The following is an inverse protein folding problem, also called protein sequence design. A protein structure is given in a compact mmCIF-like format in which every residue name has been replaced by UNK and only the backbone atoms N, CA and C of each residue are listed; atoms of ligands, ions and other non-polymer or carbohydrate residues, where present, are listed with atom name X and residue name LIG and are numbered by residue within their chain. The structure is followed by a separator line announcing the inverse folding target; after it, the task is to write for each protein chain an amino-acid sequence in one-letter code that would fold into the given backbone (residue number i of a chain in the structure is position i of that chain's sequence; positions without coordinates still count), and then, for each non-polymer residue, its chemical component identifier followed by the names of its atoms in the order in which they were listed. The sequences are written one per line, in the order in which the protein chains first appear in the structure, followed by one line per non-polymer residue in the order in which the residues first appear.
data_IF_909386265553
#
_entry.id   IF_909386265553
#
_cell.length_a   1.000
_cell.length_b   1.000
_cell.length_c   1.000
_cell.angle_alpha   90.00
_cell.angle_beta   90.00
_cell.angle_gamma   90.00
#
_symmetry.space_group_name_H-M   'P 1'
#
loop_
_entity.id
_entity.type
_entity.pdbx_description
1 polymer ?
#
# COMPACT_ATOMS: atom_id res chain seq x y z
N UNK A 1 59.41 -24.54 -39.95
CA UNK A 1 59.45 -22.85 -38.77
C UNK A 1 58.49 -22.08 -38.97
N UNK A 2 57.83 -21.81 -40.65
CA UNK A 2 56.75 -20.98 -40.80
C UNK A 2 55.41 -21.69 -39.94
N UNK A 3 55.38 -22.70 -40.12
CA UNK A 3 54.02 -23.65 -39.92
C UNK A 3 53.58 -23.49 -38.34
N UNK A 4 54.69 -23.70 -37.37
CA UNK A 4 54.84 -23.34 -36.23
C UNK A 4 54.32 -22.18 -35.51
N UNK A 5 54.85 -20.67 -36.10
CA UNK A 5 54.54 -19.88 -36.17
C UNK A 5 52.78 -19.35 -35.82
N UNK A 6 52.45 -19.79 -37.37
CA UNK A 6 50.99 -19.86 -37.66
C UNK A 6 50.48 -20.33 -36.20
N UNK A 7 50.45 -21.64 -35.91
CA UNK A 7 49.85 -22.68 -34.98
C UNK A 7 49.89 -22.00 -33.73
N UNK A 8 50.94 -21.68 -33.78
CA UNK A 8 50.91 -21.03 -31.84
C UNK A 8 50.10 -19.56 -32.26
N UNK A 9 50.04 -18.64 -33.10
CA UNK A 9 49.37 -17.55 -33.04
C UNK A 9 47.74 -18.19 -33.05
N UNK A 10 47.39 -18.91 -33.80
CA UNK A 10 45.98 -19.35 -33.98
C UNK A 10 45.40 -19.70 -32.17
N UNK A 11 46.68 -20.62 -31.76
CA UNK A 11 45.94 -21.38 -30.46
C UNK A 11 46.01 -19.96 -29.57
N UNK A 12 46.58 -19.07 -29.70
CA UNK A 12 46.64 -17.84 -28.40
C UNK A 12 45.48 -16.86 -29.06
N UNK A 13 44.49 -16.47 -29.85
CA UNK A 13 43.78 -16.27 -30.32
C UNK A 13 42.25 -17.04 -29.87
N UNK A 14 42.80 -18.44 -30.30
CA UNK A 14 41.41 -19.62 -29.35
C UNK A 14 41.16 -19.41 -27.96
N UNK A 15 42.98 -19.17 -27.33
CA UNK A 15 42.91 -19.11 -25.60
C UNK A 15 41.83 -17.46 -25.17
N UNK A 16 42.12 -16.72 -26.15
CA UNK A 16 42.05 -15.59 -25.71
C UNK A 16 39.95 -15.49 -26.13
N UNK A 17 39.90 -16.28 -26.86
CA UNK A 17 38.08 -16.34 -27.01
C UNK A 17 37.51 -16.85 -25.93
N UNK A 18 38.38 -18.06 -25.76
CA UNK A 18 37.77 -18.81 -23.89
C UNK A 18 37.82 -17.95 -22.78
N UNK A 19 38.68 -17.55 -23.00
CA UNK A 19 39.03 -16.98 -21.66
C UNK A 19 38.30 -15.21 -21.17
N UNK A 20 37.38 -15.15 -22.46
CA UNK A 20 35.99 -13.74 -22.44
C UNK A 20 35.75 -14.12 -21.12
N UNK A 21 36.03 -13.12 -19.51
CA UNK A 21 34.97 -13.51 -18.65
C UNK A 21 33.79 -13.16 -18.79
N UNK A 22 32.87 -13.77 -18.76
CA UNK A 22 30.99 -13.42 -19.26
C UNK A 22 31.45 -11.98 -18.83
N UNK A 23 31.38 -10.94 -19.49
CA UNK A 23 30.70 -9.78 -19.11
C UNK A 23 29.69 -9.69 -17.91
N UNK A 24 29.89 -9.70 -17.11
CA UNK A 24 28.90 -9.35 -16.10
C UNK A 24 27.95 -7.66 -16.22
N UNK A 25 27.38 -7.68 -17.43
CA UNK A 25 26.28 -7.06 -17.45
C UNK A 25 25.65 -7.18 -16.81
N UNK A 26 26.24 -5.66 -15.83
CA UNK A 26 24.80 -5.78 -14.63
C UNK A 26 23.68 -6.13 -14.61
N UNK A 27 23.33 -7.03 -13.32
CA UNK A 27 22.21 -7.73 -13.37
C UNK A 27 21.42 -7.04 -13.27
N UNK A 28 20.43 -7.38 -14.34
CA UNK A 28 19.17 -6.44 -14.07
C UNK A 28 18.51 -5.95 -12.82
N UNK A 29 18.83 -4.42 -12.38
CA UNK A 29 18.40 -3.82 -10.90
C UNK A 29 17.07 -4.01 -10.82
N UNK A 30 16.74 -4.97 -9.73
CA UNK A 30 15.18 -4.74 -9.07
C UNK A 30 14.81 -3.93 -9.32
N UNK A 31 13.57 -3.71 -9.98
CA UNK A 31 13.15 -2.24 -9.46
C UNK A 31 12.64 -1.74 -8.16
N UNK A 32 12.96 -0.96 -7.57
CA UNK A 32 12.49 -0.65 -6.40
C UNK A 32 10.80 -1.00 -6.23
N UNK A 33 9.88 -0.95 -6.82
CA UNK A 33 8.65 -1.18 -6.33
C UNK A 33 8.64 -3.22 -6.46
N UNK A 34 9.58 -3.21 -6.66
CA UNK A 34 9.24 -5.29 -6.30
C UNK A 34 10.02 -5.24 -4.90
N UNK A 35 10.01 -4.60 -4.06
CA UNK A 35 10.68 -4.78 -2.69
C UNK A 35 9.65 -3.95 -2.05
N UNK A 36 8.40 -3.61 -2.13
CA UNK A 36 7.72 -2.81 -2.06
C UNK A 36 6.25 -3.76 -1.60
N UNK A 37 5.89 -3.81 -0.21
CA UNK A 37 5.08 -4.77 0.39
C UNK A 37 3.17 -4.61 -0.46
N UNK A 38 3.40 -3.53 -0.90
CA UNK A 38 2.15 -3.05 -1.45
C UNK A 38 1.57 -3.71 -2.75
N UNK A 39 2.91 -3.37 -3.61
CA UNK A 39 3.11 -3.68 -4.93
C UNK A 39 3.40 -6.00 -4.94
N UNK A 40 3.69 -6.23 -4.06
CA UNK A 40 3.66 -7.58 -3.88
C UNK A 40 2.11 -8.18 -3.46
N UNK A 41 1.73 -7.55 -2.28
CA UNK A 41 -0.03 -7.70 -2.03
C UNK A 41 -0.93 -7.98 -3.68
N UNK A 42 -0.56 -6.35 -3.86
CA UNK A 42 -1.43 -6.17 -5.04
C UNK A 42 -0.68 -7.29 -6.05
N UNK A 43 0.14 -7.95 -6.77
CA UNK A 43 0.45 -8.54 -7.31
C UNK A 43 -0.28 -10.10 -7.28
N UNK A 44 0.02 -10.59 -6.14
CA UNK A 44 -0.52 -11.85 -5.77
C UNK A 44 -2.15 -11.75 -5.59
N UNK A 45 -2.90 -10.83 -5.12
CA UNK A 45 -4.48 -10.66 -5.90
C UNK A 45 -4.76 -10.55 -6.58
N UNK A 46 -3.82 -9.76 -7.72
CA UNK A 46 -4.44 -9.51 -9.37
C UNK A 46 -4.06 -11.10 -10.26
N UNK A 47 -2.92 -11.75 -9.70
CA UNK A 47 -2.99 -12.98 -10.39
C UNK A 47 -3.41 -14.38 -9.55
N UNK A 48 -4.11 -14.10 -8.81
CA UNK A 48 -5.47 -14.75 -7.69
C UNK A 48 -6.48 -14.75 -8.57
N UNK A 49 -6.83 -13.32 -8.96
CA UNK A 49 -8.29 -13.20 -9.46
C UNK A 49 -7.98 -13.09 -10.85
N UNK A 50 -6.97 -13.52 -11.64
CA UNK A 50 -6.58 -13.82 -13.04
C UNK A 50 -6.84 -15.20 -13.30
N UNK A 51 -6.34 -15.73 -12.42
CA UNK A 51 -6.22 -17.48 -12.45
C UNK A 51 -7.67 -18.01 -11.89
N UNK A 52 -8.57 -17.03 -10.94
CA UNK A 52 -9.79 -17.53 -11.11
C UNK A 52 -10.99 -17.22 -12.08
N UNK A 53 -10.48 -16.46 -13.26
CA UNK A 53 -11.25 -16.02 -14.31
C UNK A 53 -11.07 -17.03 -15.51
N UNK A 54 -9.66 -17.76 -15.16
CA UNK A 54 -9.44 -18.69 -16.59
C UNK A 54 -9.88 -20.55 -15.87
N UNK A 55 -10.63 -20.27 -14.56
CA UNK A 55 -10.92 -21.08 -14.04
C UNK A 55 -12.40 -21.17 -13.21
N UNK A 56 -13.57 -21.20 -14.22
CA UNK A 56 -14.74 -20.32 -13.15
C UNK A 56 -15.42 -21.06 -12.19
N UNK A 57 -15.12 -22.53 -11.83
CA UNK A 57 -15.32 -23.19 -10.70
C UNK A 57 -14.82 -22.96 -9.54
N UNK A 58 -13.89 -21.67 -9.39
CA UNK A 58 -13.25 -20.97 -8.56
C UNK A 58 -13.30 -19.65 -8.22
N UNK A 59 -14.09 -19.25 -9.32
CA UNK A 59 -14.89 -17.73 -8.67
C UNK A 59 -16.28 -17.37 -8.35
N UNK A 60 -16.23 -18.80 -6.66
CA UNK A 60 -17.41 -18.99 -6.35
C UNK A 60 -18.15 -17.18 -5.95
N UNK A 61 -17.55 -16.02 -5.49
CA UNK A 61 -17.78 -15.04 -4.60
C UNK A 61 -18.17 -13.98 -5.56
N UNK A 62 -17.78 -13.67 -6.93
CA UNK A 62 -17.75 -12.79 -7.98
C UNK A 62 -18.49 -13.36 -9.01
N UNK A 63 -19.18 -11.84 -9.50
CA UNK A 63 -19.74 -12.42 -11.01
C UNK A 63 -18.79 -11.82 -12.15
N UNK A 64 -19.21 -12.38 -13.43
CA UNK A 64 -18.09 -11.96 -14.42
C UNK A 64 -17.69 -10.76 -14.29
N UNK A 65 -18.94 -9.18 -14.65
CA UNK A 65 -18.04 -8.42 -14.51
C UNK A 65 -17.61 -7.86 -12.85
N UNK A 66 -18.52 -8.29 -12.08
CA UNK A 66 -17.33 -7.93 -10.84
C UNK A 66 -16.27 -8.08 -10.92
N UNK A 67 -15.55 -9.64 -11.09
CA UNK A 67 -14.28 -10.16 -11.41
C UNK A 67 -13.34 -9.37 -12.32
N UNK A 68 -14.38 -9.08 -13.75
CA UNK A 68 -13.50 -7.94 -14.48
C UNK A 68 -12.95 -7.04 -13.99
N UNK A 69 -14.01 -6.13 -13.40
CA UNK A 69 -14.13 -4.40 -12.65
C UNK A 69 -12.97 -4.89 -11.51
N UNK A 70 -13.04 -5.99 -10.89
CA UNK A 70 -11.50 -6.24 -9.51
C UNK A 70 -10.09 -6.16 -10.46
N UNK A 71 -10.23 -7.04 -11.11
CA UNK A 71 -8.89 -7.58 -12.06
C UNK A 71 -8.25 -5.82 -12.62
N UNK A 72 -8.98 -4.87 -13.25
CA UNK A 72 -9.02 -3.50 -14.14
C UNK A 72 -8.63 -2.77 -12.76
N UNK A 73 -9.05 -2.41 -11.60
CA UNK A 73 -8.39 -2.02 -10.87
C UNK A 73 -7.51 -2.37 -10.16
N UNK A 74 -6.87 -3.90 -10.04
CA UNK A 74 -5.83 -3.82 -9.51
C UNK A 74 -4.55 -3.95 -10.60
N UNK A 75 -4.68 -4.27 -11.55
CA UNK A 75 -3.67 -3.71 -13.08
C UNK A 75 -3.73 -2.29 -12.94
N UNK A 76 -4.80 -1.03 -12.49
CA UNK A 76 -4.30 0.39 -12.72
C UNK A 76 -3.24 0.26 -11.06
N UNK A 77 -4.07 -0.14 -9.66
CA UNK A 77 -3.13 0.00 -8.57
C UNK A 77 -1.45 -0.45 -9.03
N UNK A 78 -1.29 -1.77 -9.41
CA UNK A 78 -0.08 -2.32 -9.81
C UNK A 78 0.55 -1.67 -10.43
N UNK A 79 0.15 -0.51 -11.57
CA UNK A 79 0.98 -0.09 -12.29
C UNK A 79 1.05 1.63 -11.71
N UNK A 80 0.22 2.09 -11.26
CA UNK A 80 0.50 3.21 -9.98
C UNK A 80 1.60 2.77 -9.26
N UNK A 81 1.67 1.37 -8.37
CA UNK A 81 2.52 1.51 -7.64
C UNK A 81 4.29 1.49 -8.52
N UNK A 82 4.04 0.62 -10.16
CA UNK A 82 5.09 0.82 -10.90
C UNK A 82 5.84 1.71 -11.16
N UNK A 83 4.69 2.96 -11.45
CA UNK A 83 5.02 4.31 -12.27
C UNK A 83 5.16 5.53 -11.14
N UNK A 84 4.27 5.46 -9.97
CA UNK A 84 3.94 6.20 -9.35
C UNK A 84 5.31 6.46 -8.23
N UNK A 85 5.01 7.70 -7.11
CA UNK A 85 5.44 7.46 -5.93
C UNK A 85 5.09 6.19 -5.07
N UNK A 86 5.61 5.92 -4.19
CA UNK A 86 5.68 4.90 -2.95
C UNK A 86 5.23 5.76 -1.56
N UNK A 87 4.03 6.41 -1.57
CA UNK A 87 3.67 7.01 -0.58
C UNK A 87 1.88 7.17 -0.40
N UNK A 88 1.02 6.71 0.61
CA UNK A 88 -0.40 6.93 0.65
C UNK A 88 -0.54 8.31 0.93
N UNK A 89 -1.56 9.67 0.97
CA UNK A 89 -1.89 10.48 1.38
C UNK A 89 -3.60 10.36 2.26
N UNK A 90 -3.18 10.94 2.85
CA UNK A 90 -4.69 11.13 3.84
C UNK A 90 -5.08 12.72 4.15
N UNK A 91 -6.42 12.53 3.97
CA UNK A 91 -7.24 13.44 4.26
C UNK A 91 -8.27 13.63 4.82
N UNK A 92 -8.43 14.57 6.32
CA UNK A 92 -9.43 14.69 7.08
C UNK A 92 -10.39 15.80 6.80
N UNK A 93 -11.72 15.25 6.57
CA UNK A 93 -13.04 16.03 6.33
C UNK A 93 -14.31 15.23 7.13
N UNK A 94 -13.62 14.93 8.33
CA UNK A 94 -14.44 14.43 9.47
C UNK A 94 -15.63 15.30 10.55
N UNK A 95 -14.67 16.45 10.54
CA UNK A 95 -15.32 17.47 11.42
C UNK A 95 -14.76 17.02 12.70
N UNK A 96 -13.92 16.34 13.07
CA UNK A 96 -13.00 16.08 14.47
C UNK A 96 -11.55 15.23 14.24
N UNK A 97 -10.88 15.23 14.63
CA UNK A 97 -9.27 14.92 14.78
C UNK A 97 -9.26 13.37 14.40
N UNK A 98 -8.40 13.33 13.22
CA UNK A 98 -8.38 11.91 12.57
C UNK A 98 -6.90 11.20 13.07
N UNK A 99 -7.29 9.97 13.55
CA UNK A 99 -5.87 9.21 13.98
C UNK A 99 -5.25 8.88 12.53
N UNK A 100 -3.98 8.69 12.08
CA UNK A 100 -3.53 7.73 11.22
C UNK A 100 -2.38 7.42 11.26
N UNK A 101 -1.66 6.68 10.66
CA UNK A 101 -0.59 6.02 10.88
C UNK A 101 0.10 6.61 9.19
N UNK A 102 1.53 6.27 9.86
CA UNK A 102 2.54 6.46 9.05
C UNK A 102 4.27 6.44 9.44
N UNK A 103 5.16 6.67 9.28
CA UNK A 103 6.83 6.09 9.45
C UNK A 103 6.63 6.69 10.47
N UNK A 104 7.32 5.58 11.32
CA UNK A 104 8.15 6.30 12.94
C UNK A 104 9.11 7.51 13.09
N UNK A 105 9.45 8.41 13.79
CA UNK A 105 10.08 8.89 13.46
C UNK A 105 11.50 8.78 14.16
N UNK A 106 12.70 8.90 13.52
CA UNK A 106 13.98 7.94 14.07
C UNK A 106 14.26 7.67 15.62
N UNK A 107 13.71 8.41 16.06
CA UNK A 107 14.12 8.29 17.43
C UNK A 107 13.32 7.57 18.56
N UNK A 108 11.81 7.10 17.86
CA UNK A 108 11.31 6.02 18.17
C UNK A 108 11.39 4.58 17.70
N UNK A 109 12.49 4.22 17.74
CA UNK A 109 12.75 2.79 17.51
C UNK A 109 13.22 1.66 18.29
N UNK A 110 12.52 2.45 19.31
CA UNK A 110 12.37 1.42 20.55
C UNK A 110 10.95 0.41 19.98
N UNK A 111 10.03 0.85 19.44
CA UNK A 111 8.55 0.81 19.55
C UNK A 111 8.70 -0.94 18.55
N UNK A 112 7.73 -1.81 18.84
CA UNK A 112 7.95 -3.18 17.93
C UNK A 112 6.97 -2.50 17.00
N UNK A 113 6.36 -1.92 16.76
CA UNK A 113 5.23 -1.84 15.87
C UNK A 113 5.90 -1.28 14.35
N UNK A 114 5.64 -1.46 13.14
CA UNK A 114 6.11 -0.95 12.23
C UNK A 114 5.83 0.60 11.78
N UNK A 115 4.72 1.26 12.63
CA UNK A 115 4.34 2.50 12.31
C UNK A 115 3.98 3.33 13.46
N UNK A 116 4.03 4.37 13.33
CA UNK A 116 3.43 5.46 14.71
C UNK A 116 2.34 5.72 14.39
N UNK A 117 1.07 6.20 15.19
CA UNK A 117 0.45 6.82 15.33
C UNK A 117 0.36 8.44 15.28
N UNK A 118 -0.18 9.04 14.41
CA UNK A 118 -0.19 10.99 14.64
C UNK A 118 -1.94 11.07 14.20
N UNK A 119 -2.04 12.88 14.55
CA UNK A 119 -3.20 13.35 14.94
C UNK A 119 -3.79 14.52 13.32
N UNK A 120 -4.54 14.06 13.07
CA UNK A 120 -5.01 15.02 11.87
C UNK A 120 -5.80 15.97 11.81
N UNK A 121 -5.91 16.96 12.19
CA UNK A 121 -6.87 17.80 12.38
C UNK A 121 -8.06 18.08 11.33
N UNK A 122 -9.25 18.39 11.19
CA UNK A 122 -10.52 18.38 10.69
C UNK A 122 -9.96 19.50 9.60
N UNK A 123 -9.76 19.12 8.04
CA UNK A 123 -9.70 19.87 7.16
C UNK A 123 -8.20 20.01 6.11
N UNK A 124 -7.32 19.12 7.65
CA UNK A 124 -5.97 18.89 6.83
C UNK A 124 -5.98 17.80 6.39
N UNK A 125 -4.49 17.83 4.92
CA UNK A 125 -3.91 16.48 4.36
C UNK A 125 -2.67 16.48 4.76
N UNK A 126 -2.37 15.10 5.03
CA UNK A 126 -0.97 14.55 5.31
C UNK A 126 -0.14 15.40 4.34
N UNK A 127 0.77 15.89 4.78
CA UNK A 127 2.20 16.13 3.69
C UNK A 127 2.75 15.21 2.66
N UNK A 128 2.72 16.09 1.57
CA UNK A 128 3.36 15.43 0.67
C UNK A 128 4.62 14.71 0.39
N UNK A 129 4.79 13.60 -0.33
CA UNK A 129 5.92 13.18 0.73
C UNK A 129 6.24 12.05 1.72
N UNK A 130 5.14 12.59 2.97
CA UNK A 130 4.92 11.49 4.03
C UNK A 130 4.07 10.87 3.92
N UNK A 131 4.51 9.42 4.33
CA UNK A 131 3.55 8.21 3.90
C UNK A 131 2.46 7.67 5.16
N UNK A 132 1.56 8.37 4.34
CA UNK A 132 0.19 7.54 5.10
C UNK A 132 -0.66 6.33 4.87
N UNK A 133 0.01 5.31 5.83
CA UNK A 133 -0.07 3.65 5.83
C UNK A 133 -1.61 3.72 5.70
N UNK A 134 -2.09 4.66 6.84
CA UNK A 134 -3.23 3.85 7.40
C UNK A 134 -4.49 5.00 8.73
N UNK A 135 -5.41 4.41 8.28
CA UNK A 135 -6.24 5.27 9.39
C UNK A 135 -6.96 4.34 10.71
N UNK A 136 -6.52 4.99 11.76
CA UNK A 136 -7.50 4.65 12.88
C UNK A 136 -8.55 4.77 13.23
N UNK A 137 -9.48 3.65 13.57
CA UNK A 137 -10.88 3.99 13.91
C UNK A 137 -11.28 3.57 15.34
N UNK A 138 -11.52 4.90 15.65
CA UNK A 138 -11.93 4.47 17.30
C UNK A 138 -12.77 3.59 17.51
N UNK A 139 -13.13 3.29 18.97
CA UNK A 139 -13.93 1.81 19.33
C UNK A 139 -15.53 2.61 19.02
N UNK A 140 -15.56 3.65 19.22
CA UNK A 140 -17.25 4.17 19.41
C UNK A 140 -17.38 4.62 18.13
N UNK A 141 -16.49 4.66 16.98
CA UNK A 141 -17.14 5.37 15.37
C UNK A 141 -17.17 4.05 15.02
N UNK A 142 -17.87 4.42 14.15
CA UNK A 142 -19.05 3.78 12.93
C UNK A 142 -18.45 4.16 11.76
N UNK A 143 -17.81 3.19 10.67
CA UNK A 143 -17.34 3.34 8.95
C UNK A 143 -18.66 2.20 8.38
N UNK A 144 -18.61 2.93 7.28
CA UNK A 144 -19.12 2.23 6.14
C UNK A 144 -18.05 1.53 5.32
N UNK A 145 -18.14 0.12 4.82
CA UNK A 145 -17.16 -0.37 4.35
C UNK A 145 -17.63 -0.08 2.76
N UNK A 146 -16.45 0.19 2.06
CA UNK A 146 -16.56 0.34 0.37
C UNK A 146 -16.34 -0.70 -0.55
N UNK A 147 -16.22 -1.82 0.29
CA UNK A 147 -15.46 -3.18 -0.47
C UNK A 147 -15.80 -3.51 -1.66
N UNK A 148 -17.49 -3.11 -2.07
CA UNK A 148 -17.80 -3.66 -3.67
C UNK A 148 -19.03 -2.41 -3.42
N UNK A 149 -19.18 -1.65 -4.79
CA UNK A 149 -20.43 -0.79 -5.11
C UNK A 149 -21.49 -1.56 -5.06
N UNK A 150 -21.45 -2.99 -5.36
CA UNK A 150 -22.67 -3.74 -5.41
C UNK A 150 -22.86 -4.60 -4.22
N UNK A 151 -22.52 -4.94 -2.89
CA UNK A 151 -22.29 -5.44 -1.90
C UNK A 151 -22.95 -4.68 -0.62
N UNK A 152 -24.25 -5.12 -0.16
CA UNK A 152 -24.39 -3.66 1.01
C UNK A 152 -23.48 -3.49 1.92
N UNK A 153 -23.82 -2.52 1.77
CA UNK A 153 -22.03 -1.29 3.00
C UNK A 153 -22.20 -2.16 4.15
N UNK A 154 -21.16 -2.91 4.42
CA UNK A 154 -20.82 -3.54 5.79
C UNK A 154 -20.88 -2.17 6.84
N UNK A 155 -21.26 -2.28 7.56
CA UNK A 155 -20.82 -1.34 8.50
C UNK A 155 -19.97 -1.86 9.83
N UNK A 156 -18.76 -1.31 9.90
CA UNK A 156 -17.78 -1.41 10.23
C UNK A 156 -17.64 -0.50 11.97
N UNK A 157 -17.79 -1.68 13.00
CA UNK A 157 -17.50 -1.15 14.25
C UNK A 157 -15.93 -0.53 14.64
N UNK A 158 -15.32 0.43 15.20
CA UNK A 158 -14.51 0.76 15.21
C UNK A 158 -13.40 0.05 16.42
N UNK A 159 -12.27 0.23 16.56
CA UNK A 159 -11.30 -0.39 17.75
C UNK A 159 -10.71 -0.89 16.57
N UNK A 160 -10.29 -0.67 15.31
CA UNK A 160 -9.63 -1.49 13.78
C UNK A 160 -8.69 -0.50 13.37
N UNK A 161 -8.07 -1.01 12.64
CA UNK A 161 -6.66 0.00 11.56
C UNK A 161 -7.25 -0.23 9.95
N UNK A 162 -7.76 0.62 9.49
CA UNK A 162 -7.80 0.39 8.00
C UNK A 162 -6.22 0.95 6.97
N UNK A 163 -5.56 0.04 6.75
CA UNK A 163 -4.79 0.12 5.59
C UNK A 163 -5.09 0.70 4.08
N UNK A 164 -4.19 1.92 3.90
CA UNK A 164 -4.18 2.69 2.77
C UNK A 164 -3.16 2.10 1.50
N UNK A 165 -2.94 1.82 0.55
CA UNK A 165 -2.36 1.27 -0.44
C UNK A 165 -1.45 2.61 -1.13
N UNK A 166 0.00 2.76 -1.38
CA UNK A 166 0.84 3.56 -1.82
C UNK A 166 0.31 3.92 -3.05
N UNK A 167 0.40 4.89 -3.73
CA UNK A 167 -0.25 5.53 -4.59
C UNK A 167 -1.25 6.43 -4.13
N UNK A 168 -2.04 6.14 -3.16
CA UNK A 168 -3.67 6.46 -2.96
C UNK A 168 -3.78 7.94 -2.30
N UNK A 169 -4.81 8.79 -2.38
CA UNK A 169 -5.18 9.70 -1.29
C UNK A 169 -6.44 9.04 -1.25
N UNK A 170 -7.06 9.03 0.49
CA UNK A 170 -7.93 9.08 0.86
C UNK A 170 -8.69 10.10 2.08
N UNK A 171 -10.20 10.18 1.62
CA UNK A 171 -10.48 11.42 2.09
C UNK A 171 -11.61 10.47 3.12
N UNK A 172 -11.08 10.85 4.10
CA UNK A 172 -12.37 9.94 5.70
C UNK A 172 -13.30 11.27 5.53
N UNK A 173 -14.44 11.00 5.50
CA UNK A 173 -15.50 12.12 5.83
C UNK A 173 -16.56 11.57 6.48
N UNK A 174 -17.02 12.50 7.48
CA UNK A 174 -18.40 11.96 8.16
C UNK A 174 -19.96 12.07 7.40
N UNK A 175 -20.61 10.98 7.53
CA UNK A 175 -21.67 10.80 6.64
C UNK A 175 -23.01 11.79 7.24
N UNK A 176 -23.37 12.87 6.89
CA UNK A 176 -24.07 13.17 7.68
C UNK A 176 -25.36 13.00 8.29
N UNK A 177 -26.19 12.14 7.76
CA UNK A 177 -27.05 11.62 7.75
C UNK A 177 -26.58 10.41 9.52
N UNK A 178 -26.07 9.43 9.33
CA UNK A 178 -25.18 8.44 9.91
C UNK A 178 -24.53 8.99 11.32
N UNK A 179 -23.31 9.89 10.80
CA UNK A 179 -22.08 10.44 11.52
C UNK A 179 -21.24 9.21 11.70
N UNK A 180 -21.69 8.36 10.04
CA UNK A 180 -20.39 7.34 10.28
C UNK A 180 -19.44 7.83 9.11
N UNK A 181 -18.22 7.26 9.54
CA UNK A 181 -16.98 7.90 8.55
C UNK A 181 -16.88 6.83 7.14
N UNK A 182 -17.26 7.42 5.96
CA UNK A 182 -16.89 7.09 4.92
C UNK A 182 -15.81 7.41 4.15
N UNK A 183 -15.12 6.65 3.31
CA UNK A 183 -13.85 6.61 2.84
C UNK A 183 -14.01 6.95 1.20
N UNK A 184 -13.41 7.51 0.25
CA UNK A 184 -13.67 8.10 -1.20
C UNK A 184 -13.17 6.56 -2.08
N UNK A 185 -11.91 5.80 -1.52
CA UNK A 185 -11.84 4.97 -1.86
C UNK A 185 -12.79 3.37 -1.41
N UNK A 186 -12.17 1.98 -1.74
CA UNK A 186 -12.40 1.06 -0.94
C UNK A 186 -11.13 0.79 -0.30
N UNK A 187 -11.22 -0.07 0.59
CA UNK A 187 -10.19 0.22 2.18
C UNK A 187 -9.76 -0.99 1.43
N UNK A 188 -8.02 -1.08 1.51
CA UNK A 188 -7.34 -2.36 1.03
C UNK A 188 -7.45 -3.39 1.99
N UNK A 189 -7.11 -3.18 3.50
CA UNK A 189 -7.12 -4.07 4.29
C UNK A 189 -7.83 -3.73 5.77
N UNK A 190 -8.46 -4.41 6.47
CA UNK A 190 -8.30 -3.80 7.90
C UNK A 190 -8.07 -4.72 8.92
N UNK A 191 -7.67 -3.93 10.14
CA UNK A 191 -6.74 -5.22 10.64
C UNK A 191 -7.28 -4.47 12.35
N UNK A 192 -7.69 -5.79 12.83
CA UNK A 192 -8.22 -5.60 13.83
C UNK A 192 -6.45 -5.99 15.36
N UNK A 193 -6.82 -5.53 16.91
CA UNK A 193 -5.90 -5.46 17.39
C UNK A 193 -5.25 -7.26 17.33
N UNK A 194 -3.47 -7.04 17.24
CA UNK A 194 -2.72 -8.32 17.49
C UNK A 194 -2.83 -9.08 15.55
N UNK A 195 -3.86 -8.57 14.80
CA UNK A 195 -4.04 -9.18 13.31
C UNK A 195 -2.55 -8.59 12.76
N UNK A 196 -1.99 -7.54 12.68
CA UNK A 196 -0.71 -7.30 11.84
C UNK A 196 0.22 -6.47 13.33
N UNK A 197 1.35 -6.07 13.05
CA UNK A 197 2.32 -5.52 13.30
C UNK A 197 2.02 -3.45 13.52
N UNK A 198 0.86 -3.74 13.85
CA UNK A 198 0.31 -2.02 14.00
C UNK A 198 -0.13 -2.29 14.96
N UNK A 199 0.21 -0.67 15.84
CA UNK A 199 -0.78 -0.70 17.31
C UNK A 199 -1.80 0.08 16.93
N UNK A 200 -3.39 -1.29 17.79
CA UNK A 200 -4.57 -0.58 17.19
C UNK A 200 -5.90 -0.44 18.82
N UNK A 201 -5.06 0.47 19.19
CA UNK A 201 -5.29 0.83 20.63
C UNK A 201 -6.98 0.63 20.64
N UNK A 202 -7.40 0.61 21.92
CA UNK A 202 -8.93 0.46 22.22
C UNK A 202 -9.78 2.11 23.01
N UNK A 203 -9.45 2.70 22.63
CA UNK A 203 -9.93 4.33 22.46
C UNK A 203 -11.29 5.08 21.95
N UNK A 204 -11.79 5.73 22.52
CA UNK A 204 -12.91 6.80 21.80
C UNK A 204 -12.50 8.02 21.04
N UNK A 205 -13.31 8.31 20.25
CA UNK A 205 -13.21 9.47 19.38
C UNK A 205 -12.71 10.57 20.52
N UNK A 206 -13.59 10.57 21.64
CA UNK A 206 -13.05 11.82 22.50
C UNK A 206 -12.29 12.51 22.94
N UNK A 207 -11.16 10.80 23.07
CA UNK A 207 -9.90 10.50 23.76
C UNK A 207 -8.68 11.03 22.53
N UNK A 208 -9.56 10.91 21.05
CA UNK A 208 -8.25 11.18 19.60
C UNK A 208 -8.88 12.96 19.92
N UNK A 209 -9.81 13.40 20.39
CA UNK A 209 -10.53 14.73 20.20
C UNK A 209 -9.26 15.43 20.99
N UNK A 210 -9.11 15.05 22.04
CA UNK A 210 -8.29 15.73 23.12
C UNK A 210 -6.73 15.56 22.76
N UNK A 211 -5.91 15.30 21.94
CA UNK A 211 -4.96 15.23 20.96
C UNK A 211 -4.22 16.33 20.04
N UNK A 212 -3.31 16.94 20.37
CA UNK A 212 -2.91 17.90 19.84
C UNK A 212 -2.42 17.22 18.54
N UNK A 213 -2.93 17.79 17.83
CA UNK A 213 -2.50 17.74 16.32
C UNK A 213 -1.45 17.61 16.00
N UNK A 214 -0.51 16.77 14.98
CA UNK A 214 0.89 16.66 15.18
C UNK A 214 1.15 14.96 13.81
N UNK A 215 0.60 15.19 12.65
CA UNK A 215 1.10 15.08 11.57
C UNK A 215 1.35 15.23 10.80
N UNK A 216 2.72 15.12 9.93
CA UNK A 216 3.43 16.57 9.09
C UNK A 216 2.22 16.73 7.72
N UNK A 217 1.44 17.89 7.83
CA UNK A 217 0.89 18.66 7.05
C UNK A 217 0.95 19.31 5.76
N UNK A 218 0.12 19.37 4.43
CA UNK A 218 0.57 20.53 3.79
C UNK A 218 0.22 21.73 4.48
N UNK A 219 1.11 22.92 4.41
CA UNK A 219 0.82 24.00 4.31
C UNK A 219 -0.58 24.45 3.44
N UNK A 220 -1.54 24.97 4.13
CA UNK A 220 -3.16 25.65 3.10
C UNK A 220 -1.74 27.10 2.91
N UNK A 221 -1.83 27.40 1.64
CA UNK A 221 -1.21 28.40 0.85
C UNK A 221 -2.86 29.35 0.99
#
# INVERSE_FOLDING_TARGET
MKIFKFVLVLLVMVANLVFVPPSWADAPKTPRYASNPDYIEVTEALNTLKAAKDAPDTAQNYTPEELQKKIAQLEFQKYTLETGKPWGQCRNETGKTLAVYGPKRKKAAESSYENALYFLADGQTTEHKWDCDGIYLPSDVKATDLRSANQPSEQLTGGLAVKIVDGTQVVARANPDTAAVEFNVPTAKIFQPGQANWFVPDVTQAYIDSQLPNAPTEEND
#
